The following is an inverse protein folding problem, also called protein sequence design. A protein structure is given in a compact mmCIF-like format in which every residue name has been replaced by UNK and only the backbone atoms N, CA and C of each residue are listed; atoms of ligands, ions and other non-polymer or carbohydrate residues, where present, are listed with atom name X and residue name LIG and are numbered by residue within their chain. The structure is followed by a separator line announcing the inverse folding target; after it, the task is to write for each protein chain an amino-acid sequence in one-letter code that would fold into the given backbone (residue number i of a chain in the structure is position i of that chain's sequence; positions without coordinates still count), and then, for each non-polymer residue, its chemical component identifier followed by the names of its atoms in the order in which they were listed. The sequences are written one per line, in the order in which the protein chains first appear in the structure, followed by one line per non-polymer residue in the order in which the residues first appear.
data_IF_650008221372
#
_entry.id   IF_650008221372
#
_cell.length_a   1.000
_cell.length_b   1.000
_cell.length_c   1.000
_cell.angle_alpha   90.00
_cell.angle_beta   90.00
_cell.angle_gamma   90.00
#
_symmetry.space_group_name_H-M   'P 1'
#
loop_
_entity.id
_entity.type
_entity.pdbx_description
1 polymer ?
#
# COMPACT_ATOMS: atom_id res chain seq x y z
N UNK A 1 -26.08 -2.05 22.70
CA UNK A 1 -25.95 -0.98 22.34
C UNK A 1 -24.20 -1.75 20.60
N UNK A 2 -24.44 -1.33 19.72
CA UNK A 2 -22.77 -1.63 18.90
C UNK A 2 -22.35 -0.80 18.76
N UNK A 3 -21.22 -1.12 19.59
CA UNK A 3 -20.47 0.07 19.76
C UNK A 3 -19.30 0.46 18.46
N UNK A 4 -18.94 1.65 18.27
CA UNK A 4 -18.07 1.75 16.61
C UNK A 4 -16.90 1.47 16.93
N UNK A 5 -16.93 0.28 16.30
CA UNK A 5 -15.31 -0.21 15.94
C UNK A 5 -14.42 0.54 15.30
N UNK A 6 -13.34 1.40 15.75
CA UNK A 6 -12.22 2.09 15.12
C UNK A 6 -11.54 1.36 14.30
N UNK A 7 -11.94 1.76 13.11
CA UNK A 7 -11.06 2.20 11.66
C UNK A 7 -9.89 2.76 11.94
N UNK A 8 -8.68 2.34 11.29
CA UNK A 8 -7.46 2.92 11.21
C UNK A 8 -7.17 2.95 9.75
N UNK A 9 -6.52 4.48 9.33
CA UNK A 9 -6.20 4.89 7.93
C UNK A 9 -4.65 5.10 7.84
N UNK A 10 -4.19 3.93 7.29
CA UNK A 10 -2.91 4.68 7.05
C UNK A 10 -2.22 5.55 6.15
N UNK A 11 -1.72 6.55 6.05
CA UNK A 11 -1.26 7.39 4.82
C UNK A 11 0.01 7.26 4.50
N UNK A 12 0.71 6.88 3.86
CA UNK A 12 2.48 6.77 3.11
C UNK A 12 2.09 7.76 1.92
N UNK A 13 3.49 8.59 1.24
CA UNK A 13 3.56 8.87 0.19
C UNK A 13 4.50 8.03 -0.57
N UNK A 14 4.14 7.83 -2.00
CA UNK A 14 5.15 7.36 -2.65
C UNK A 14 6.82 7.67 -2.44
N UNK A 15 7.57 6.24 -3.04
CA UNK A 15 9.04 6.19 -2.68
C UNK A 15 9.67 7.32 -3.65
N UNK A 16 11.02 7.75 -3.12
CA UNK A 16 11.24 8.41 -4.15
C UNK A 16 11.66 8.09 -6.00
N UNK A 17 10.84 9.20 -6.80
CA UNK A 17 10.66 8.91 -7.93
C UNK A 17 11.88 9.16 -9.02
N UNK A 18 11.89 8.85 -10.06
CA UNK A 18 13.01 9.39 -11.22
C UNK A 18 12.48 10.76 -11.38
N UNK A 19 13.17 11.89 -12.03
CA UNK A 19 12.56 13.10 -11.99
C UNK A 19 11.37 13.59 -13.12
N UNK A 20 11.12 12.19 -14.29
CA UNK A 20 10.39 12.33 -15.06
C UNK A 20 9.27 11.13 -14.48
N UNK A 21 9.05 10.84 -13.09
CA UNK A 21 8.16 10.45 -12.48
C UNK A 21 7.87 9.03 -12.99
N UNK A 22 7.98 8.38 -13.86
CA UNK A 22 7.99 7.16 -14.41
C UNK A 22 8.56 5.84 -13.92
N UNK A 23 9.51 6.40 -12.76
CA UNK A 23 9.59 4.94 -11.75
C UNK A 23 10.17 5.19 -10.15
N UNK A 24 10.29 4.22 -9.40
CA UNK A 24 11.03 4.93 -8.45
C UNK A 24 12.80 4.91 -8.45
N UNK A 25 13.37 5.73 -7.91
CA UNK A 25 15.26 5.39 -7.83
C UNK A 25 15.23 4.29 -7.00
N UNK A 26 16.84 3.90 -7.36
CA UNK A 26 17.09 2.65 -6.01
C UNK A 26 16.63 3.23 -4.52
N UNK A 27 16.55 4.33 -4.03
CA UNK A 27 16.57 4.44 -3.04
C UNK A 27 15.17 4.32 -2.80
N UNK A 28 13.97 4.94 -3.76
CA UNK A 28 12.60 4.89 -3.70
C UNK A 28 12.25 3.51 -3.35
N UNK A 29 13.19 2.45 -4.27
CA UNK A 29 12.56 1.46 -3.87
C UNK A 29 13.17 0.93 -2.45
N UNK A 30 14.09 1.01 -2.11
CA UNK A 30 14.52 0.88 -0.51
C UNK A 30 13.38 1.06 0.25
N UNK A 31 13.09 2.53 0.47
CA UNK A 31 11.78 3.45 0.85
C UNK A 31 11.05 2.23 0.97
N UNK A 32 10.69 1.84 -0.25
CA UNK A 32 8.98 0.77 -0.54
C UNK A 32 9.23 -0.09 0.14
N UNK A 33 10.58 -0.95 0.77
CA UNK A 33 10.64 -2.34 0.95
C UNK A 33 10.54 -1.93 2.61
N UNK A 34 11.22 -0.80 2.87
CA UNK A 34 11.08 -0.77 4.74
C UNK A 34 9.91 -0.15 4.66
N UNK A 35 8.63 0.12 4.05
CA UNK A 35 7.17 0.29 4.57
C UNK A 35 6.93 -0.68 4.58
N UNK A 36 7.24 -1.49 3.58
CA UNK A 36 6.50 -2.80 3.59
C UNK A 36 7.18 -3.40 5.07
N UNK A 37 7.97 -3.77 5.03
CA UNK A 37 8.54 -4.31 6.39
C UNK A 37 7.91 -3.46 7.80
N UNK A 38 7.85 -1.88 8.09
CA UNK A 38 7.36 -1.54 9.07
C UNK A 38 5.22 -2.20 9.21
N UNK A 39 4.93 -2.42 7.97
CA UNK A 39 3.60 -2.39 7.84
C UNK A 39 3.01 -3.88 8.09
N UNK A 40 4.14 -4.49 8.05
CA UNK A 40 3.79 -5.94 8.41
C UNK A 40 3.39 -6.85 9.51
N UNK A 41 3.45 -6.09 10.13
CA UNK A 41 2.69 -6.03 11.70
C UNK A 41 1.21 -5.27 11.90
N UNK A 42 0.94 -4.50 11.18
CA UNK A 42 -0.08 -4.22 10.86
C UNK A 42 -1.33 -4.79 10.29
N UNK A 43 -2.45 -4.93 11.39
CA UNK A 43 -3.53 -5.27 11.28
C UNK A 43 -4.59 -4.96 9.63
N UNK A 44 -3.26 -4.81 8.59
CA UNK A 44 -3.93 -3.85 7.16
C UNK A 44 -4.85 -5.22 6.77
N UNK A 45 -6.66 -4.73 6.05
CA UNK A 45 -7.09 -5.38 5.44
C UNK A 45 -7.30 -5.18 4.03
N UNK A 46 -6.53 -3.69 3.48
CA UNK A 46 -6.71 -3.54 2.28
C UNK A 46 -5.35 -2.26 2.05
N UNK A 47 -4.68 -2.37 1.03
CA UNK A 47 -4.27 -1.07 -0.06
C UNK A 47 -4.31 -0.47 -1.07
N UNK A 48 -4.30 0.90 -0.85
CA UNK A 48 -4.56 1.69 -1.73
C UNK A 48 -3.68 2.66 -2.57
N UNK A 49 -3.77 2.42 -3.98
CA UNK A 49 -2.51 3.78 -4.50
C UNK A 49 -3.18 4.39 -5.69
N UNK A 50 -2.46 5.16 -5.39
CA UNK A 50 -2.91 6.66 -7.15
C UNK A 50 -2.47 5.92 -8.27
N UNK A 51 -3.00 5.87 -9.52
CA UNK A 51 -2.89 5.23 -10.63
C UNK A 51 -1.36 5.48 -11.31
N UNK A 52 -0.93 6.39 -10.48
CA UNK A 52 0.72 7.07 -11.16
C UNK A 52 1.51 5.78 -10.97
N UNK A 53 2.42 5.52 -11.79
CA UNK A 53 3.56 4.64 -11.81
C UNK A 53 4.38 3.76 -10.37
N UNK A 54 4.90 5.33 -9.83
CA UNK A 54 5.80 5.42 -8.86
C UNK A 54 4.47 5.29 -7.25
N UNK A 55 3.10 5.26 -7.78
CA UNK A 55 2.69 4.89 -6.32
C UNK A 55 2.15 3.46 -5.99
N UNK A 56 1.62 3.04 -7.72
CA UNK A 56 1.67 1.58 -7.81
C UNK A 56 2.84 0.29 -7.39
N UNK A 57 4.33 1.07 -7.83
CA UNK A 57 5.50 0.24 -7.44
C UNK A 57 5.86 0.00 -5.43
N UNK A 58 5.18 1.33 -5.41
CA UNK A 58 5.09 1.70 -3.82
C UNK A 58 4.83 0.39 -2.83
N UNK A 59 3.57 0.58 -3.42
CA UNK A 59 2.28 -0.37 -2.79
C UNK A 59 2.50 -1.98 -3.13
N UNK A 60 3.33 -2.40 -3.84
CA UNK A 60 3.66 -3.70 -4.49
C UNK A 60 4.38 -4.08 -3.30
N UNK A 61 3.93 -5.17 -2.33
CA UNK A 61 4.51 -6.01 -1.21
C UNK A 61 5.74 -6.43 -2.03
N UNK A 62 6.97 -6.03 -1.54
CA UNK A 62 8.55 -6.75 -2.03
C UNK A 62 9.12 -7.79 -1.02
N UNK A 63 8.05 -8.68 -0.24
CA UNK A 63 8.66 -10.17 0.88
C UNK A 63 8.63 -10.67 -0.10
N UNK A 64 9.96 -11.51 -0.29
CA UNK A 64 8.95 -13.13 -0.44
C UNK A 64 9.30 -13.88 0.95
N UNK A 65 7.77 -14.17 1.01
CA UNK A 65 7.44 -14.86 1.81
C UNK A 65 6.73 -16.14 1.46
N UNK A 66 6.92 -17.35 1.17
CA UNK A 66 6.83 -18.32 1.26
C UNK A 66 5.97 -18.90 1.89
N UNK A 67 4.31 -19.32 1.63
CA UNK A 67 3.80 -20.17 2.62
C UNK A 67 2.55 -19.06 3.14
N UNK A 68 2.23 -17.97 2.98
CA UNK A 68 0.98 -17.35 3.21
C UNK A 68 -0.10 -16.45 1.92
N UNK A 69 -1.40 -16.49 2.22
CA UNK A 69 -2.51 -16.35 1.43
C UNK A 69 -2.05 -15.29 1.70
N UNK A 70 -2.23 -14.17 0.03
CA UNK A 70 -1.96 -12.92 0.55
C UNK A 70 -3.22 -12.36 0.97
N UNK A 71 -3.10 -11.47 2.23
CA UNK A 71 -3.95 -11.05 2.98
C UNK A 71 -4.88 -9.53 2.46
N UNK A 72 -3.77 -8.98 1.83
CA UNK A 72 -4.45 -7.54 1.16
C UNK A 72 -4.48 -7.34 -0.61
N UNK A 73 -5.56 -7.23 -0.63
CA UNK A 73 -6.38 -6.79 -1.77
C UNK A 73 -5.29 -5.16 -2.24
N UNK A 74 -4.64 -5.54 -3.36
CA UNK A 74 -4.62 -4.54 -4.15
C UNK A 74 -5.03 -3.83 -5.26
N UNK A 75 -5.66 -2.84 -4.72
CA UNK A 75 -6.33 -2.34 -5.81
C UNK A 75 -6.00 -0.32 -6.59
N UNK A 76 -6.06 -0.39 -7.75
CA UNK A 76 -5.69 1.09 -7.69
C UNK A 76 -7.11 1.96 -6.91
N UNK A 77 -6.62 2.91 -6.02
CA UNK A 77 -7.48 4.11 -5.85
C UNK A 77 -7.77 4.96 -7.01
N UNK A 78 -9.43 4.17 -7.64
CA UNK A 78 -10.05 5.31 -7.91
C UNK A 78 -10.58 6.13 -7.34
N UNK A 79 -10.26 7.44 -7.02
CA UNK A 79 -10.52 8.38 -5.85
C UNK A 79 -11.87 9.11 -6.06
N UNK A 80 -13.26 8.37 -7.11
CA UNK A 80 -13.95 8.54 -7.52
C UNK A 80 -14.92 7.96 -6.74
N UNK A 81 -14.51 6.52 -6.85
CA UNK A 81 -15.75 5.31 -5.64
C UNK A 81 -14.71 4.55 -4.47
N UNK A 82 -14.68 4.78 -3.93
CA UNK A 82 -14.30 4.47 -2.73
C UNK A 82 -14.92 3.14 -2.41
N UNK A 83 -15.29 1.93 -2.87
CA UNK A 83 -15.89 0.34 -2.05
C UNK A 83 -14.73 -0.35 -1.03
N UNK A 84 -15.56 0.75 0.01
CA UNK A 84 -14.65 -0.10 1.72
C UNK A 84 -15.38 -1.56 1.45
N UNK A 85 -14.19 -2.46 0.99
CA UNK A 85 -14.74 -3.37 1.67
C UNK A 85 -15.25 -4.07 2.70
N UNK A 86 -16.23 -3.51 3.69
CA UNK A 86 -17.03 -3.93 4.68
C UNK A 86 -16.84 -5.76 4.55
N UNK A 87 -16.27 -6.04 6.06
CA UNK A 87 -16.61 -7.12 6.68
C UNK A 87 -16.77 -6.88 7.68
#
# INVERSE_FOLDING_TARGET
MTGTAARYLYLARHGEASPDESRLTDNGHRQAVLLGERLQRSPLSAVHHGPLPRAEKTSRPTSPSEGSDPPVALSPANLGTSRVVKR
#
